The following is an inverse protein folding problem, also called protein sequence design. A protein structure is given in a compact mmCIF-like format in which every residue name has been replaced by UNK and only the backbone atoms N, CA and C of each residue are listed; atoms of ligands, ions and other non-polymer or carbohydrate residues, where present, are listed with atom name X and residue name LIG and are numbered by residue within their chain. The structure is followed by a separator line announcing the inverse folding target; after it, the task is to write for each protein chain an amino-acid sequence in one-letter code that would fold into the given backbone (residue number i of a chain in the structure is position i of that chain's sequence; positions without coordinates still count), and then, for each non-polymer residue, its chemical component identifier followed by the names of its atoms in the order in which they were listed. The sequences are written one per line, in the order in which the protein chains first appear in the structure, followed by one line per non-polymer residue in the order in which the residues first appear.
data_IF_262372204604
#
_entry.id   IF_262372204604
#
_cell.length_a   1.000
_cell.length_b   1.000
_cell.length_c   1.000
_cell.angle_alpha   90.00
_cell.angle_beta   90.00
_cell.angle_gamma   90.00
#
_symmetry.space_group_name_H-M   'P 1'
#
loop_
_entity.id
_entity.type
_entity.pdbx_description
1 polymer ?
#
# COMPACT_ATOMS: atom_id res chain seq x y z
N UNK A 1 13.11 -17.80 -0.45
CA UNK A 1 13.31 -18.69 -1.63
C UNK A 1 12.70 -18.89 -2.74
N UNK A 2 13.55 -19.02 -4.01
CA UNK A 2 12.53 -19.08 -5.40
C UNK A 2 12.33 -20.64 -5.70
N UNK A 3 11.57 -20.61 -5.70
CA UNK A 3 11.08 -22.03 -6.52
C UNK A 3 10.12 -22.40 -7.82
N UNK A 4 10.85 -23.25 -8.50
CA UNK A 4 10.14 -23.64 -9.97
C UNK A 4 9.36 -24.91 -9.60
N UNK A 5 7.52 -24.42 -10.00
CA UNK A 5 6.96 -25.70 -9.79
C UNK A 5 6.41 -25.73 -11.13
N UNK A 6 6.10 -27.32 -11.17
CA UNK A 6 5.13 -27.86 -12.11
C UNK A 6 3.96 -28.25 -11.98
N UNK A 7 2.66 -28.14 -13.02
CA UNK A 7 1.52 -28.40 -12.58
C UNK A 7 0.85 -27.39 -11.70
N UNK A 8 1.03 -26.22 -11.62
CA UNK A 8 -0.50 -25.30 -10.87
C UNK A 8 -0.14 -24.62 -11.85
N UNK A 9 -1.98 -23.31 -11.36
CA UNK A 9 -2.17 -22.85 -12.30
C UNK A 9 -1.84 -21.47 -12.21
N UNK A 10 -1.04 -21.12 -11.80
CA UNK A 10 -0.63 -19.59 -11.08
C UNK A 10 0.87 -19.65 -11.69
N UNK A 11 0.78 -18.06 -12.24
CA UNK A 11 1.96 -17.76 -12.98
C UNK A 11 3.51 -17.48 -11.93
N UNK A 12 2.97 -16.97 -11.24
CA UNK A 12 3.37 -17.26 -9.73
C UNK A 12 2.92 -16.55 -8.79
N UNK A 13 3.58 -16.81 -8.09
CA UNK A 13 3.00 -16.24 -6.49
C UNK A 13 3.41 -16.83 -5.46
N UNK A 14 3.40 -15.94 -3.86
CA UNK A 14 3.78 -16.46 -2.62
C UNK A 14 3.45 -17.92 -2.03
N UNK A 15 4.28 -18.42 -1.75
CA UNK A 15 4.47 -19.51 -0.91
C UNK A 15 5.38 -19.91 0.49
N UNK A 16 4.21 -19.53 1.44
CA UNK A 16 5.07 -19.53 2.43
C UNK A 16 5.95 -18.43 2.79
N UNK A 17 7.61 -18.83 3.10
CA UNK A 17 8.75 -17.32 3.43
C UNK A 17 9.30 -17.72 1.68
N UNK A 18 8.70 -17.80 0.78
CA UNK A 18 9.32 -17.30 -0.84
C UNK A 18 8.77 -17.62 -1.51
N UNK A 19 8.72 -17.40 -2.82
CA UNK A 19 8.04 -17.23 -4.48
C UNK A 19 8.37 -18.38 -5.13
N UNK A 20 7.06 -18.74 -5.62
CA UNK A 20 6.79 -20.14 -6.46
C UNK A 20 6.67 -19.24 -7.98
N UNK A 21 6.67 -20.13 -8.99
CA UNK A 21 6.96 -19.39 -10.24
C UNK A 21 6.38 -21.22 -11.12
N UNK A 22 5.67 -20.86 -12.18
CA UNK A 22 4.97 -22.19 -13.07
C UNK A 22 6.95 -22.02 -13.93
N UNK A 23 6.89 -23.50 -13.87
CA UNK A 23 8.35 -24.21 -14.39
C UNK A 23 8.56 -24.02 -15.71
N UNK A 24 7.69 -23.22 -16.65
CA UNK A 24 7.65 -23.30 -17.76
C UNK A 24 9.12 -22.33 -18.42
N UNK A 25 9.43 -22.26 -19.71
CA UNK A 25 11.31 -21.54 -20.11
C UNK A 25 10.59 -20.47 -20.07
N UNK A 26 9.01 -19.84 -20.50
CA UNK A 26 8.86 -17.97 -20.47
C UNK A 26 9.35 -17.55 -19.09
N UNK A 27 8.43 -18.11 -17.60
CA UNK A 27 8.60 -17.82 -16.79
C UNK A 27 9.94 -18.03 -15.96
N UNK A 28 10.61 -19.31 -16.71
CA UNK A 28 11.81 -19.43 -15.82
C UNK A 28 13.12 -18.38 -16.18
N UNK A 29 12.98 -17.72 -17.71
CA UNK A 29 13.75 -16.67 -18.54
C UNK A 29 13.55 -15.69 -17.21
N UNK A 30 11.79 -15.10 -17.30
CA UNK A 30 12.41 -14.13 -16.17
C UNK A 30 13.05 -14.17 -14.68
N UNK A 31 13.10 -15.11 -14.17
CA UNK A 31 13.75 -15.05 -12.73
C UNK A 31 15.05 -15.15 -13.02
N UNK A 32 15.25 -16.19 -14.08
CA UNK A 32 16.88 -16.75 -14.02
C UNK A 32 17.81 -16.17 -14.92
N UNK A 33 17.52 -15.18 -16.12
CA UNK A 33 18.00 -13.61 -16.67
C UNK A 33 18.21 -12.81 -15.72
N UNK A 34 19.89 -12.65 -15.29
CA UNK A 34 20.02 -11.33 -14.61
C UNK A 34 19.05 -10.22 -15.21
N UNK A 35 19.45 -9.70 -16.47
CA UNK A 35 18.82 -8.33 -17.44
C UNK A 35 17.41 -8.31 -17.44
N UNK A 36 16.50 -9.75 -17.68
CA UNK A 36 15.18 -9.75 -17.19
C UNK A 36 14.75 -9.13 -15.90
N UNK A 37 15.08 -9.67 -15.16
CA UNK A 37 14.71 -9.76 -13.83
C UNK A 37 14.66 -8.23 -13.13
N UNK A 38 15.44 -7.70 -13.67
CA UNK A 38 15.55 -5.70 -13.32
C UNK A 38 14.56 -5.05 -14.24
N UNK A 39 13.77 -5.31 -15.16
CA UNK A 39 13.44 -4.66 -16.34
C UNK A 39 11.58 -5.21 -16.38
N UNK A 40 11.28 -4.07 -16.50
CA UNK A 40 9.99 -4.07 -17.07
C UNK A 40 9.13 -5.04 -15.83
N UNK A 41 8.03 -5.85 -16.58
CA UNK A 41 7.23 -6.45 -15.94
C UNK A 41 7.64 -8.04 -15.41
N UNK A 42 8.75 -8.01 -15.59
CA UNK A 42 9.64 -9.41 -14.77
C UNK A 42 10.16 -8.65 -13.90
N UNK A 43 10.76 -7.69 -13.77
CA UNK A 43 11.36 -6.72 -12.54
C UNK A 43 9.81 -6.29 -11.41
N UNK A 44 8.84 -5.92 -12.41
CA UNK A 44 7.44 -5.73 -10.96
C UNK A 44 7.10 -7.01 -10.95
N UNK A 45 6.89 -8.05 -11.50
CA UNK A 45 6.34 -9.59 -11.04
C UNK A 45 6.90 -10.14 -9.76
N UNK A 46 8.70 -10.12 -9.85
CA UNK A 46 9.85 -10.62 -9.08
C UNK A 46 9.35 -10.11 -7.75
N UNK A 47 9.64 -8.50 -7.58
CA UNK A 47 9.23 -7.55 -6.57
C UNK A 47 7.97 -8.06 -5.95
N UNK A 48 6.48 -7.97 -6.92
CA UNK A 48 5.43 -8.19 -6.16
C UNK A 48 5.16 -9.26 -5.11
N UNK A 49 5.59 -10.53 -5.52
CA UNK A 49 5.71 -11.27 -4.84
C UNK A 49 6.79 -11.63 -3.78
N UNK A 50 7.36 -11.00 -4.12
CA UNK A 50 8.57 -10.62 -2.49
C UNK A 50 7.99 -9.98 -1.98
N UNK A 51 7.42 -8.74 -2.25
CA UNK A 51 6.48 -7.72 -1.75
C UNK A 51 5.24 -8.86 -0.54
N UNK A 52 5.23 -9.47 -0.85
CA UNK A 52 3.64 -10.41 -0.20
C UNK A 52 4.63 -11.42 0.90
N UNK A 53 6.28 -11.73 0.88
CA UNK A 53 6.79 -12.21 2.06
C UNK A 53 7.44 -11.30 3.06
N UNK A 54 7.24 -9.50 2.06
CA UNK A 54 7.86 -8.41 3.57
C UNK A 54 6.81 -8.19 4.15
N UNK A 55 5.76 -8.23 3.69
CA UNK A 55 4.35 -7.63 4.07
C UNK A 55 3.78 -7.87 6.03
N UNK A 56 3.76 -6.88 6.15
CA UNK A 56 3.13 -7.12 7.63
C UNK A 56 1.99 -7.04 7.95
N UNK A 57 1.07 -7.28 9.06
CA UNK A 57 -0.10 -7.64 9.61
C UNK A 57 -0.94 -6.59 9.54
N UNK A 58 -0.48 -5.33 10.09
CA UNK A 58 -0.76 -4.15 10.06
C UNK A 58 -1.03 -3.24 8.62
N UNK A 59 -0.49 -3.85 7.54
CA UNK A 59 -0.22 -3.44 6.55
C UNK A 59 -1.41 -4.15 5.25
N UNK A 60 -1.98 -4.90 5.89
CA UNK A 60 -2.96 -6.08 5.07
C UNK A 60 -4.38 -6.29 5.53
N UNK A 61 -4.55 -5.17 5.82
CA UNK A 61 -5.93 -4.95 6.40
C UNK A 61 -7.04 -5.53 4.96
N UNK A 62 -8.30 -5.81 5.64
CA UNK A 62 -8.89 -6.46 4.22
C UNK A 62 -8.84 -5.64 2.91
N UNK A 63 -8.71 -5.98 2.04
CA UNK A 63 -8.53 -5.00 1.14
C UNK A 63 -6.90 -4.59 0.61
N UNK A 64 -5.98 -4.67 0.88
CA UNK A 64 -5.01 -4.37 0.58
C UNK A 64 -3.89 -5.24 0.33
N UNK A 65 -4.46 -6.33 0.62
CA UNK A 65 -3.60 -7.95 0.06
C UNK A 65 -2.35 -7.50 -1.11
N UNK A 66 -3.26 -7.25 -1.92
CA UNK A 66 -2.58 -6.65 -3.60
C UNK A 66 -2.66 -5.39 -3.79
N UNK A 67 -2.01 -4.90 -2.52
CA UNK A 67 -2.19 -3.25 -2.84
C UNK A 67 -0.65 -2.76 -2.08
N UNK A 68 -0.48 -3.28 -0.54
CA UNK A 68 0.31 -2.77 0.21
C UNK A 68 2.08 -3.67 -0.19
N UNK A 69 1.86 -4.62 -0.70
CA UNK A 69 2.93 -5.28 -1.13
C UNK A 69 3.99 -4.71 -2.58
N UNK A 70 2.89 -3.94 -3.31
CA UNK A 70 3.43 -3.30 -4.42
C UNK A 70 3.88 -1.93 -4.24
N UNK A 71 4.29 -1.62 -2.45
CA UNK A 71 5.11 -0.24 -2.62
C UNK A 71 6.63 -1.07 -2.53
N UNK A 72 6.78 -2.47 -2.40
CA UNK A 72 8.17 -2.79 -2.49
C UNK A 72 8.66 -2.78 -3.90
N UNK A 73 7.23 -3.33 -4.85
CA UNK A 73 7.28 -2.90 -6.09
C UNK A 73 7.79 -1.93 -7.07
N UNK A 74 7.45 -0.95 -6.41
CA UNK A 74 7.51 0.66 -6.84
C UNK A 74 8.90 1.09 -5.99
N UNK A 75 9.46 0.73 -5.15
CA UNK A 75 10.58 0.48 -4.65
C UNK A 75 11.48 0.45 -5.52
N UNK A 76 11.41 -0.89 -5.72
CA UNK A 76 11.97 -1.83 -6.65
C UNK A 76 12.14 -1.24 -8.28
N UNK A 77 11.17 -0.89 -8.71
CA UNK A 77 11.18 0.16 -10.13
C UNK A 77 11.70 1.03 -10.15
N UNK A 78 11.93 2.00 -8.90
CA UNK A 78 12.45 3.47 -8.99
C UNK A 78 14.07 3.04 -8.73
N UNK A 79 13.91 2.36 -7.75
CA UNK A 79 15.87 1.95 -7.39
C UNK A 79 16.76 1.12 -8.78
N UNK A 80 16.07 0.49 -10.13
CA UNK A 80 15.98 -0.65 -11.11
C UNK A 80 15.68 0.54 -12.79
N UNK A 81 15.44 1.90 -12.25
CA UNK A 81 15.42 2.97 -13.43
C UNK A 81 14.25 2.41 -14.24
N UNK A 82 13.21 1.72 -13.69
CA UNK A 82 12.33 1.18 -14.28
C UNK A 82 10.74 2.30 -14.35
N UNK A 83 9.71 2.74 -15.37
CA UNK A 83 9.03 3.35 -15.26
C UNK A 83 7.74 2.67 -14.15
N UNK A 84 7.44 3.28 -13.35
CA UNK A 84 6.64 3.01 -12.76
C UNK A 84 5.27 2.98 -12.78
N UNK A 85 4.40 1.46 -12.63
CA UNK A 85 2.88 0.89 -12.95
C UNK A 85 2.16 2.10 -13.19
N UNK A 86 2.06 2.87 -12.04
CA UNK A 86 1.08 4.11 -11.63
C UNK A 86 1.20 5.10 -12.49
N UNK A 87 2.15 5.52 -13.13
CA UNK A 87 2.97 6.04 -14.23
C UNK A 87 2.20 6.13 -15.72
N UNK A 88 2.58 4.66 -15.81
CA UNK A 88 2.23 4.03 -17.19
C UNK A 88 0.83 3.77 -17.33
N UNK A 89 0.03 3.46 -16.09
CA UNK A 89 -1.27 3.55 -16.42
C UNK A 89 -1.92 4.40 -16.20
N UNK A 90 -1.80 5.96 -15.93
CA UNK A 90 -2.16 6.71 -15.24
C UNK A 90 -3.41 6.53 -13.95
N UNK A 91 -2.68 5.74 -12.99
CA UNK A 91 -3.21 5.72 -12.31
C UNK A 91 -3.48 6.91 -11.35
N UNK A 92 -2.73 7.65 -11.28
CA UNK A 92 -3.09 9.14 -10.36
C UNK A 92 -4.59 9.70 -10.61
N UNK A 93 -4.26 9.95 -11.82
CA UNK A 93 -5.81 10.88 -12.44
C UNK A 93 -7.02 9.94 -12.03
N UNK A 94 -7.15 8.70 -12.52
CA UNK A 94 -7.91 7.45 -12.09
C UNK A 94 -7.96 7.67 -10.52
N UNK A 95 -7.44 7.33 -9.50
CA UNK A 95 -7.48 7.22 -8.38
C UNK A 95 -8.15 8.66 -7.79
N UNK A 96 -7.71 9.82 -8.42
CA UNK A 96 -8.30 10.85 -8.18
C UNK A 96 -9.67 11.37 -8.46
N UNK A 97 -10.47 10.77 -9.81
CA UNK A 97 -11.36 10.67 -10.17
C UNK A 97 -12.53 10.05 -9.56
N UNK A 98 -11.96 8.44 -9.38
CA UNK A 98 -12.95 7.49 -8.48
C UNK A 98 -13.05 7.72 -6.78
N UNK A 99 -11.66 8.34 -6.05
CA UNK A 99 -12.06 8.14 -4.75
C UNK A 99 -12.27 9.98 -4.40
N UNK A 100 -11.46 10.77 -4.86
CA UNK A 100 -11.56 12.13 -4.45
C UNK A 100 -13.08 12.86 -4.90
N UNK A 101 -12.66 13.03 -6.20
CA UNK A 101 -14.35 13.50 -6.85
C UNK A 101 -15.21 12.91 -6.88
N UNK A 102 -15.35 11.42 -6.42
CA UNK A 102 -16.51 10.52 -6.48
C UNK A 102 -16.96 10.48 -5.11
N UNK A 103 -15.95 11.03 -4.46
CA UNK A 103 -16.06 11.61 -2.63
C UNK A 103 -16.63 9.88 -2.19
N UNK A 104 -15.86 8.79 -3.15
CA UNK A 104 -16.07 7.43 -1.89
C UNK A 104 -14.90 7.16 -0.68
N UNK A 105 -15.54 6.18 0.48
CA UNK A 105 -14.57 6.15 1.11
C UNK A 105 -13.51 4.96 0.27
N UNK A 106 -12.03 5.24 1.15
CA UNK A 106 -10.74 4.14 0.63
C UNK A 106 -11.35 2.55 0.31
N UNK A 107 -11.69 2.43 1.36
CA UNK A 107 -11.86 0.84 1.12
C UNK A 107 -12.88 0.71 0.18
N UNK A 108 -13.87 1.35 -0.51
CA UNK A 108 -14.71 1.08 -1.42
C UNK A 108 -14.10 0.78 -3.09
N UNK A 109 -12.83 1.56 -3.11
CA UNK A 109 -12.18 1.23 -4.70
C UNK A 109 -11.68 -0.09 -4.28
N UNK A 110 -12.09 -0.55 -5.88
CA UNK A 110 -11.76 -2.12 -6.21
C UNK A 110 -10.96 -1.99 -6.97
N UNK A 111 -9.66 -1.12 -7.11
CA UNK A 111 -8.75 -0.44 -8.00
C UNK A 111 -7.85 -0.87 -6.80
N UNK A 112 -6.77 -1.83 -7.40
CA UNK A 112 -5.37 -2.22 -6.76
C UNK A 112 -4.71 -0.69 -6.83
N UNK A 113 -4.64 -0.38 -8.08
CA UNK A 113 -3.44 1.01 -8.46
C UNK A 113 -4.19 2.13 -7.69
N UNK A 114 -5.38 2.58 -8.11
CA UNK A 114 -5.87 3.39 -7.80
C UNK A 114 -5.70 3.43 -6.00
N UNK A 115 -6.05 2.83 -5.11
CA UNK A 115 -5.83 2.03 -3.82
C UNK A 115 -3.69 2.56 -3.19
N UNK A 116 -3.32 1.98 -4.16
CA UNK A 116 -1.71 2.13 -4.05
C UNK A 116 -1.33 3.52 -4.37
N UNK A 117 -2.19 4.60 -4.98
CA UNK A 117 -1.86 6.02 -4.94
C UNK A 117 -1.15 6.79 -3.94
N UNK A 118 -2.44 6.68 -2.77
CA UNK A 118 -2.07 7.72 -1.75
C UNK A 118 -0.88 7.08 -1.02
N UNK A 119 -0.64 6.04 -0.84
CA UNK A 119 0.38 5.15 -0.17
C UNK A 119 1.63 6.07 -1.13
N UNK A 120 1.90 5.81 -2.33
CA UNK A 120 3.59 6.25 -2.98
C UNK A 120 3.09 7.61 -3.18
N UNK A 121 2.14 8.71 -3.10
CA UNK A 121 2.52 9.95 -2.62
C UNK A 121 2.82 10.29 -1.08
N UNK A 122 2.58 9.48 -0.18
CA UNK A 122 3.59 9.65 0.79
C UNK A 122 4.87 9.36 1.15
N UNK A 123 5.20 9.04 0.11
CA UNK A 123 6.39 8.18 -0.40
C UNK A 123 7.58 8.77 -1.02
N UNK A 124 6.96 9.50 -1.99
CA UNK A 124 7.32 10.55 -2.93
C UNK A 124 7.30 11.65 -2.38
N UNK A 125 6.37 12.52 -1.17
CA UNK A 125 6.97 13.42 -0.31
C UNK A 125 8.04 13.26 0.04
N UNK A 126 7.51 12.21 1.16
CA UNK A 126 8.33 12.46 2.39
C UNK A 126 10.07 12.21 2.45
N UNK A 127 10.14 11.22 1.28
CA UNK A 127 11.62 10.68 0.64
C UNK A 127 12.01 12.42 0.08
N UNK A 128 11.77 13.10 -0.29
CA UNK A 128 12.35 14.43 -0.40
C UNK A 128 12.54 15.29 0.54
N UNK A 129 11.51 15.45 1.38
CA UNK A 129 11.61 16.47 2.61
C UNK A 129 11.71 15.48 4.30
N UNK A 130 12.84 15.44 4.01
CA UNK A 130 13.43 14.68 5.06
C UNK A 130 13.37 13.30 6.19
N UNK A 131 12.91 12.64 5.17
CA UNK A 131 12.25 11.18 5.56
C UNK A 131 12.71 10.21 4.68
N UNK A 132 13.95 9.97 4.09
CA UNK A 132 14.40 9.02 3.50
C UNK A 132 13.96 7.73 3.48
N UNK A 133 13.72 7.25 4.64
CA UNK A 133 13.51 5.76 5.25
C UNK A 133 12.17 6.05 5.51
N UNK A 134 11.19 7.08 5.24
CA UNK A 134 9.40 6.65 5.62
C UNK A 134 8.90 5.39 5.73
N UNK A 135 9.21 4.45 4.69
CA UNK A 135 8.30 3.40 5.18
C UNK A 135 9.08 2.59 5.81
N UNK A 136 10.40 2.31 5.74
CA UNK A 136 10.98 1.55 7.26
C UNK A 136 10.69 2.06 8.38
N UNK A 137 10.57 3.08 8.75
CA UNK A 137 9.97 3.93 9.84
C UNK A 137 8.21 3.43 10.10
N UNK A 138 7.76 3.96 9.10
CA UNK A 138 6.24 3.56 9.14
C UNK A 138 6.15 1.88 10.01
N UNK A 139 6.89 1.16 8.94
CA UNK A 139 6.50 -0.30 9.85
C UNK A 139 7.59 -0.27 10.43
N UNK A 140 8.17 -0.05 11.35
CA UNK A 140 8.82 -0.43 12.29
C UNK A 140 8.03 0.39 13.42
N UNK A 141 7.50 1.21 13.20
CA UNK A 141 6.36 2.29 14.30
C UNK A 141 5.22 1.20 14.60
N UNK A 142 4.89 0.52 12.95
CA UNK A 142 3.62 -0.28 13.44
C UNK A 142 3.87 -1.61 13.76
N UNK A 143 5.14 -2.34 13.57
CA UNK A 143 5.40 -3.38 14.29
C UNK A 143 5.60 -3.17 16.07
N UNK A 144 6.31 -2.36 16.45
CA UNK A 144 5.90 -2.20 18.03
C UNK A 144 5.03 -1.21 18.37
N UNK A 145 3.63 -0.51 17.72
CA UNK A 145 2.48 -0.37 18.47
C UNK A 145 1.69 0.00 18.20
N UNK A 146 1.75 -1.05 17.03
CA UNK A 146 -0.20 -1.85 16.75
C UNK A 146 -0.75 -2.81 17.35
N UNK A 147 -2.20 -2.88 17.74
CA UNK A 147 -2.70 -3.89 18.38
C UNK A 147 -2.73 -4.98 17.36
N UNK A 148 -2.97 -5.81 17.62
CA UNK A 148 -3.47 -7.50 17.37
C UNK A 148 -4.58 -7.58 16.75
N UNK A 149 -5.35 -7.20 15.55
CA UNK A 149 -7.05 -7.16 15.05
C UNK A 149 -6.87 -8.35 14.10
N UNK A 150 -8.00 -9.50 14.13
CA UNK A 150 -8.44 -10.30 13.15
C UNK A 150 -10.01 -10.21 12.63
N UNK A 151 -9.89 -10.44 11.68
CA UNK A 151 -11.41 -11.04 10.92
C UNK A 151 -11.67 -9.19 10.96
N UNK A 152 -13.17 -8.71 10.64
CA UNK A 152 -13.56 -7.42 10.49
C UNK A 152 -12.74 -6.42 11.69
N UNK A 153 -12.09 -6.89 12.41
CA UNK A 153 -11.72 -5.36 13.08
C UNK A 153 -9.98 -4.85 12.29
N UNK A 154 -10.00 -6.05 11.57
CA UNK A 154 -8.89 -5.27 10.53
C UNK A 154 -8.57 -3.94 10.26
N UNK A 155 -9.62 -3.71 9.99
CA UNK A 155 -10.25 -2.07 9.47
C UNK A 155 -9.19 -0.87 10.35
N UNK A 156 -8.92 -1.08 11.58
CA UNK A 156 -8.29 -0.77 13.31
C UNK A 156 -6.68 -0.47 12.15
N UNK A 157 -6.49 -1.37 11.70
CA UNK A 157 -5.04 -1.25 11.07
C UNK A 157 -4.79 0.42 10.14
N UNK A 158 -6.03 0.48 9.38
CA UNK A 158 -6.18 1.93 8.46
C UNK A 158 -5.79 2.92 9.44
N UNK A 159 -6.28 2.65 10.28
CA UNK A 159 -6.45 3.90 11.72
C UNK A 159 -5.21 3.94 12.51
N UNK A 160 -4.32 2.96 12.75
CA UNK A 160 -3.26 3.26 12.98
C UNK A 160 -1.80 3.38 12.29
N UNK A 161 -2.97 2.73 10.62
CA UNK A 161 -1.63 3.14 9.53
C UNK A 161 -1.45 5.06 9.44
N UNK A 162 -2.83 5.56 9.42
CA UNK A 162 -2.88 6.63 9.61
C UNK A 162 -2.29 7.42 10.74
N UNK A 163 -2.33 7.50 11.38
CA UNK A 163 -1.52 7.29 12.97
C UNK A 163 0.40 7.23 13.13
N UNK A 164 0.66 6.12 12.29
CA UNK A 164 1.89 6.24 12.55
C UNK A 164 2.65 6.89 11.28
N UNK A 165 1.91 7.46 10.31
CA UNK A 165 2.23 8.58 9.40
C UNK A 165 2.72 9.53 9.82
N UNK A 166 1.48 9.79 10.31
CA UNK A 166 1.49 11.12 10.87
C UNK A 166 2.82 11.74 12.32
N UNK A 167 3.34 10.09 13.24
CA UNK A 167 3.99 10.45 14.34
C UNK A 167 5.20 10.35 13.53
N UNK A 168 5.61 9.44 12.61
CA UNK A 168 6.84 9.07 12.02
C UNK A 168 7.41 10.28 11.65
N UNK A 169 6.11 10.90 10.49
CA UNK A 169 6.92 12.36 10.03
C UNK A 169 6.73 13.33 11.02
N UNK A 170 5.88 13.64 12.11
CA UNK A 170 5.70 14.98 12.74
C UNK A 170 4.90 15.95 11.49
N UNK A 171 3.80 15.71 11.16
CA UNK A 171 3.08 15.76 10.05
C UNK A 171 1.85 15.57 10.34
N UNK A 172 0.70 16.80 10.33
CA UNK A 172 -0.51 16.44 10.51
C UNK A 172 -0.83 16.56 9.15
N UNK A 173 -1.28 14.66 8.81
CA UNK A 173 -2.06 14.33 7.51
C UNK A 173 -3.36 14.46 7.46
N UNK A 174 -3.99 14.95 7.89
CA UNK A 174 -5.88 14.92 8.52
C UNK A 174 -5.99 15.54 7.06
N UNK A 175 -5.87 16.40 6.30
CA UNK A 175 -6.65 16.84 5.33
C UNK A 175 -6.04 16.01 4.12
N UNK A 176 -5.17 15.32 4.24
CA UNK A 176 -4.40 14.20 3.19
C UNK A 176 -5.63 13.19 3.03
N UNK A 177 -5.85 12.35 4.32
CA UNK A 177 -6.20 11.25 4.66
C UNK A 177 -7.76 11.01 4.24
N UNK A 178 -8.39 12.20 4.69
CA UNK A 178 -9.60 12.94 4.32
C UNK A 178 -10.20 12.97 3.12
N UNK A 179 -9.46 13.58 2.46
CA UNK A 179 -9.33 13.64 0.54
C UNK A 179 -9.20 11.95 0.06
N UNK A 180 -8.61 11.42 0.70
CA UNK A 180 -8.44 10.13 -0.27
C UNK A 180 -9.58 9.08 0.65
N UNK A 181 -10.00 9.37 1.81
CA UNK A 181 -11.51 8.85 2.06
C UNK A 181 -11.15 7.91 3.49
N UNK A 182 -10.21 7.77 3.80
CA UNK A 182 -9.99 7.29 5.23
C UNK A 182 -10.83 7.45 5.70
N UNK A 183 -11.31 8.35 6.16
CA UNK A 183 -12.51 9.09 7.22
C UNK A 183 -13.67 9.02 7.08
N UNK A 184 -13.73 8.59 5.97
CA UNK A 184 -15.61 7.90 5.89
C UNK A 184 -16.36 6.76 6.61
N UNK A 185 -17.06 7.66 7.37
CA UNK A 185 -18.00 5.99 7.93
C UNK A 185 -18.60 5.47 7.17
N UNK A 186 -18.57 4.10 7.68
CA UNK A 186 -19.98 3.60 6.74
C UNK A 186 -19.69 1.79 7.14
N UNK A 187 -20.44 1.06 6.63
CA UNK A 187 -19.88 -0.35 6.16
C UNK A 187 -20.20 -0.93 5.43
N UNK A 188 -18.87 -1.52 5.16
CA UNK A 188 -18.21 -1.67 3.88
C UNK A 188 -17.93 -3.88 3.78
N UNK A 189 -18.22 -4.19 2.81
CA UNK A 189 -18.14 -5.03 2.61
C UNK A 189 -16.95 -5.74 1.37
N UNK A 190 -16.01 -5.80 1.82
CA UNK A 190 -14.66 -6.38 1.26
C UNK A 190 -14.45 -7.42 0.88
N UNK A 191 -14.58 -8.02 -0.36
CA UNK A 191 -13.58 -8.79 -1.14
C UNK A 191 -12.02 -8.85 -0.68
N UNK A 192 -11.35 -9.96 -0.33
CA UNK A 192 -9.82 -9.98 -0.58
C UNK A 192 -9.93 -11.65 -0.61
N UNK A 193 -8.69 -12.38 0.24
CA UNK A 193 -8.29 -13.53 0.48
C UNK A 193 -9.66 -14.19 1.04
N UNK A 194 -10.33 -13.24 2.15
CA UNK A 194 -10.95 -13.44 3.02
C UNK A 194 -12.52 -12.68 2.67
N UNK A 195 -13.45 -12.84 3.14
CA UNK A 195 -14.59 -11.76 3.02
C UNK A 195 -14.17 -11.17 4.82
N UNK A 196 -14.70 -9.64 4.51
CA UNK A 196 -14.89 -8.84 5.48
C UNK A 196 -16.02 -7.63 5.92
N UNK A 197 -16.83 -7.79 6.76
CA UNK A 197 -17.90 -6.65 7.17
C UNK A 197 -17.38 -5.91 7.78
N UNK A 198 -16.62 -4.97 7.35
CA UNK A 198 -16.16 -3.31 8.11
C UNK A 198 -17.07 -2.70 8.18
N UNK A 199 -17.31 -1.71 9.91
CA UNK A 199 -17.35 -1.18 10.29
C UNK A 199 -16.81 0.51 10.86
N UNK A 200 -16.83 1.15 10.17
CA UNK A 200 -15.96 2.25 10.37
C UNK A 200 -16.78 3.09 10.95
N UNK A 201 -17.22 3.23 12.08
CA UNK A 201 -17.76 4.39 13.31
C UNK A 201 -17.38 6.33 13.21
N UNK A 202 -17.97 6.79 13.10
CA UNK A 202 -17.81 8.01 13.58
C UNK A 202 -16.83 8.59 14.77
N UNK A 203 -17.35 7.64 15.61
CA UNK A 203 -16.57 7.60 16.71
C UNK A 203 -14.81 7.15 16.53
N UNK A 204 -14.53 6.21 15.99
CA UNK A 204 -13.00 6.07 15.39
C UNK A 204 -12.29 6.92 14.62
N UNK A 205 -12.97 7.54 13.74
CA UNK A 205 -12.72 8.52 13.21
C UNK A 205 -12.36 9.63 13.53
N UNK A 206 -13.32 10.42 14.81
CA UNK A 206 -13.12 11.40 15.49
C UNK A 206 -11.90 11.24 16.58
N UNK A 207 -12.04 9.98 17.52
CA UNK A 207 -10.86 9.47 17.81
C UNK A 207 -9.22 9.78 17.24
N UNK A 208 -9.31 9.38 15.78
CA UNK A 208 -7.96 9.50 15.72
C UNK A 208 -8.24 10.96 14.99
N UNK A 209 -8.87 11.75 14.16
CA UNK A 209 -8.67 12.85 14.21
C UNK A 209 -7.77 14.03 15.60
N UNK A 210 -8.92 13.38 16.32
CA UNK A 210 -8.75 13.97 17.84
C UNK A 210 -7.29 13.63 18.53
N UNK A 211 -6.72 12.44 17.87
CA UNK A 211 -5.09 11.70 18.29
C UNK A 211 -4.39 12.93 17.17
N UNK A 212 -4.85 13.23 16.46
CA UNK A 212 -3.53 13.95 15.52
C UNK A 212 -3.67 15.14 16.20
N UNK A 213 -4.51 15.90 16.53
CA UNK A 213 -4.40 17.58 16.62
C UNK A 213 -4.47 17.61 17.85
N UNK A 214 -4.08 16.68 18.86
CA UNK A 214 -3.51 16.40 20.46
C UNK A 214 -1.88 16.64 20.09
N UNK A 215 -1.32 16.30 19.03
CA UNK A 215 0.02 16.21 18.56
C UNK A 215 0.58 17.68 18.24
N UNK A 216 -0.28 18.53 18.06
CA UNK A 216 0.21 19.85 17.36
C UNK A 216 1.12 19.91 16.35
N UNK A 217 1.27 18.71 15.42
CA UNK A 217 2.01 18.93 13.89
C UNK A 217 1.48 19.76 13.19
N UNK A 218 2.85 20.47 12.43
CA UNK A 218 2.10 21.16 11.51
C UNK A 218 1.90 20.42 9.83
N UNK A 219 0.79 21.34 9.33
CA UNK A 219 0.19 20.58 7.99
C UNK A 219 1.74 20.87 6.69
N UNK A 220 1.55 19.33 5.94
CA UNK A 220 2.95 19.80 4.73
C UNK A 220 2.08 21.01 4.40
N UNK A 221 3.50 21.79 3.59
CA UNK A 221 3.68 22.70 3.19
C UNK A 221 3.10 23.09 1.76
N UNK A 222 3.12 21.48 1.10
CA UNK A 222 1.70 21.71 -0.34
C UNK A 222 0.58 20.59 -0.52
N UNK A 223 -0.07 20.56 -1.32
CA UNK A 223 -0.90 19.24 -1.48
C UNK A 223 -0.78 18.43 -1.77
N UNK A 224 -0.22 17.30 -0.74
CA UNK A 224 0.37 15.76 -1.35
C UNK A 224 -0.74 15.02 -2.56
N UNK A 225 -2.15 15.45 -2.07
CA UNK A 225 -3.02 15.05 -3.24
C UNK A 225 -2.22 14.86 -4.48
N UNK A 226 -1.65 16.13 -4.88
CA UNK A 226 -1.67 16.43 -6.02
C UNK A 226 -0.41 16.04 -7.06
N UNK A 227 0.54 15.30 -5.97
CA UNK A 227 2.07 14.82 -6.33
C UNK A 227 1.72 13.31 -7.66
N UNK A 228 2.62 13.60 -8.41
CA UNK A 228 2.49 12.58 -9.33
C UNK A 228 3.88 12.95 -9.86
N UNK A 229 4.24 11.11 -10.21
CA UNK A 229 5.46 10.90 -11.08
C UNK A 229 6.09 11.68 -12.47
#
# INVERSE_FOLDING_TARGET
RVLARVNFNYYMFRDGDGVAYLGNDGTMRMVTDPENVLKGDACWGFSHEVGHVMQMRPMTWGGMTEVSNNIFSLQVAAKTGNESRLKRQGSYDKARKEIIEGEIAYLQSKDVFNKLVPLWQLHLYFTKNGHPDFYPDVMEYLRNNAGNYGGNDTVKYQFEFVKACCDVTKTDLTDFFEKWGFFKPGKFHIGDYAQYDFNVTPEMVEETKKWIAGKGYPKPETDITELSE
#
